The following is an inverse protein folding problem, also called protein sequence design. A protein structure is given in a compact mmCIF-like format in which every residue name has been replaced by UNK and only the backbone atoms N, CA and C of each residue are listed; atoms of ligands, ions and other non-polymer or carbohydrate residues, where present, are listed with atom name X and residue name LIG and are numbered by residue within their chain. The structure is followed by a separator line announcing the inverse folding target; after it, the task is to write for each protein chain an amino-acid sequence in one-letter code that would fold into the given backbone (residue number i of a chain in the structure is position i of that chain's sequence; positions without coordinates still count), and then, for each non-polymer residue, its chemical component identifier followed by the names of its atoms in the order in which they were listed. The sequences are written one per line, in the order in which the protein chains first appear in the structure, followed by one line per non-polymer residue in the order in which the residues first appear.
data_IF_878688613930
#
_entry.id   IF_878688613930
#
_cell.length_a   1.000
_cell.length_b   1.000
_cell.length_c   1.000
_cell.angle_alpha   90.00
_cell.angle_beta   90.00
_cell.angle_gamma   90.00
#
_symmetry.space_group_name_H-M   'P 1'
#
loop_
_entity.id
_entity.type
_entity.pdbx_description
1 polymer ?
#
# COMPACT_ATOMS: atom_id res chain seq x y z
N UNK A 1 14.26 -4.68 -7.99
CA UNK A 1 13.03 -5.04 -7.51
C UNK A 1 12.85 -6.22 -7.16
N UNK A 2 13.08 -7.12 -8.72
CA UNK A 2 12.87 -8.18 -9.11
C UNK A 2 13.97 -9.59 -8.41
N UNK A 3 15.16 -8.97 -7.95
CA UNK A 3 15.98 -10.19 -7.10
C UNK A 3 16.05 -10.06 -5.82
N UNK A 4 14.59 -9.73 -5.28
CA UNK A 4 13.85 -9.89 -3.92
C UNK A 4 14.07 -10.88 -3.86
N UNK A 5 14.46 -12.22 -2.72
CA UNK A 5 13.84 -13.19 -2.49
C UNK A 5 12.66 -13.40 -2.40
N UNK A 6 11.89 -12.77 -2.08
CA UNK A 6 10.62 -13.11 -1.94
C UNK A 6 9.23 -12.63 -3.17
N UNK A 7 9.98 -12.38 -4.30
CA UNK A 7 9.46 -11.71 -5.26
C UNK A 7 8.50 -12.75 -6.18
N UNK A 8 9.02 -13.76 -5.99
CA UNK A 8 8.25 -14.80 -6.60
C UNK A 8 7.36 -15.35 -6.15
N UNK A 9 7.46 -15.51 -4.76
CA UNK A 9 5.91 -15.64 -3.92
C UNK A 9 5.19 -14.54 -4.29
N UNK A 10 5.48 -13.43 -4.21
CA UNK A 10 4.76 -12.12 -4.67
C UNK A 10 3.73 -12.37 -5.84
N UNK A 11 4.50 -12.89 -6.97
CA UNK A 11 4.02 -13.08 -7.83
C UNK A 11 3.39 -14.16 -8.24
N UNK A 12 3.60 -15.05 -7.34
CA UNK A 12 2.21 -16.36 -7.55
C UNK A 12 0.97 -16.12 -6.51
N UNK A 13 1.23 -15.23 -5.14
CA UNK A 13 0.09 -14.70 -4.46
C UNK A 13 -0.52 -13.62 -5.68
N UNK A 14 0.17 -12.57 -6.50
CA UNK A 14 -0.64 -12.25 -7.24
C UNK A 14 -1.63 -12.57 -8.73
N UNK A 15 -1.27 -13.98 -8.82
CA UNK A 15 -1.69 -15.23 -10.05
C UNK A 15 -3.01 -15.62 -9.36
N UNK A 16 -3.12 -15.53 -8.10
CA UNK A 16 -4.74 -15.72 -7.34
C UNK A 16 -5.81 -14.89 -7.75
N UNK A 17 -5.32 -13.80 -8.08
CA UNK A 17 -6.47 -12.81 -9.00
C UNK A 17 -8.10 -12.31 -7.77
N UNK A 18 -9.00 -12.61 -8.17
CA UNK A 18 -10.16 -12.51 -7.79
C UNK A 18 -10.84 -13.25 -6.61
N UNK A 19 -10.10 -14.54 -6.53
CA UNK A 19 -10.15 -15.65 -6.01
C UNK A 19 -9.66 -15.48 -4.47
N UNK A 20 -8.62 -15.12 -4.82
CA UNK A 20 -7.60 -14.77 -3.20
C UNK A 20 -6.86 -13.49 -3.80
N UNK A 21 -7.53 -12.10 -3.42
CA UNK A 21 -6.68 -11.09 -3.34
C UNK A 21 -5.68 -10.80 -2.55
N UNK A 22 -4.42 -10.39 -2.78
CA UNK A 22 -3.63 -10.04 -2.00
C UNK A 22 -3.65 -8.93 -1.02
N UNK A 23 -3.49 -8.97 0.56
CA UNK A 23 -3.76 -7.94 0.96
C UNK A 23 -3.32 -6.71 0.95
N UNK A 24 -3.30 -5.49 1.73
CA UNK A 24 -2.82 -4.72 1.63
C UNK A 24 -1.59 -4.12 1.85
N UNK A 25 -0.82 -3.41 1.88
CA UNK A 25 0.50 -3.41 2.72
C UNK A 25 0.28 -2.19 3.67
N UNK A 26 0.99 -2.43 4.52
CA UNK A 26 0.58 -1.26 5.92
C UNK A 26 1.96 -0.36 6.06
N UNK A 27 1.28 0.98 5.57
CA UNK A 27 2.53 1.61 5.98
C UNK A 27 2.47 2.70 7.07
N UNK A 28 3.77 3.34 6.93
CA UNK A 28 4.01 4.20 7.65
C UNK A 28 4.71 5.33 7.33
N UNK A 29 4.89 6.66 7.93
CA UNK A 29 5.64 7.29 7.64
C UNK A 29 6.72 7.97 9.08
N UNK A 30 8.11 8.59 9.07
CA UNK A 30 8.63 9.23 10.15
C UNK A 30 9.33 10.32 9.22
N UNK A 31 9.01 11.67 10.26
CA UNK A 31 9.88 12.61 9.69
C UNK A 31 11.40 12.30 9.67
N UNK A 32 11.76 12.50 8.85
CA UNK A 32 13.66 12.94 8.57
C UNK A 32 14.25 14.05 7.82
N UNK A 33 15.31 14.25 8.44
CA UNK A 33 16.30 15.56 8.17
C UNK A 33 15.63 16.26 6.72
N UNK A 34 15.82 14.96 5.64
CA UNK A 34 14.92 15.39 4.54
C UNK A 34 14.06 16.00 3.91
N UNK A 35 12.75 15.74 4.85
CA UNK A 35 11.53 15.78 4.79
C UNK A 35 10.65 14.24 5.74
N UNK A 36 10.09 13.54 4.44
CA UNK A 36 9.30 11.89 5.23
C UNK A 36 10.27 11.32 4.60
N UNK A 37 9.95 10.00 5.31
CA UNK A 37 10.47 8.97 4.70
C UNK A 37 9.45 7.66 4.68
N UNK A 38 9.02 7.34 4.12
CA UNK A 38 7.78 5.54 4.03
C UNK A 38 8.51 4.60 4.32
N UNK A 39 7.79 3.78 5.38
CA UNK A 39 7.78 2.54 6.17
C UNK A 39 7.21 1.50 5.67
N UNK A 40 7.23 -0.11 5.85
CA UNK A 40 6.31 -0.72 5.53
C UNK A 40 6.38 -1.41 6.88
N UNK A 41 5.75 -1.96 7.61
CA UNK A 41 5.64 -2.87 8.61
C UNK A 41 5.58 -4.40 8.10
N UNK A 42 4.61 -4.36 7.29
CA UNK A 42 4.37 -5.86 6.03
C UNK A 42 4.29 -4.95 4.95
N UNK A 43 4.73 -5.71 3.70
CA UNK A 43 3.96 -5.24 2.37
C UNK A 43 5.10 -5.14 1.34
N UNK A 44 6.47 -4.67 1.57
CA UNK A 44 7.74 -4.60 1.12
C UNK A 44 8.02 -5.13 -0.33
N UNK A 45 7.83 -6.71 -0.21
CA UNK A 45 7.83 -7.40 -1.36
C UNK A 45 6.20 -7.10 -2.36
N UNK A 46 5.15 -7.49 -1.64
CA UNK A 46 4.23 -7.01 -2.66
C UNK A 46 4.19 -5.59 -3.53
N UNK A 47 4.69 -4.63 -2.82
CA UNK A 47 4.92 -3.42 -3.06
C UNK A 47 5.91 -3.39 -4.19
N UNK A 48 6.97 -4.05 -4.06
CA UNK A 48 8.19 -4.10 -5.13
C UNK A 48 7.49 -4.74 -6.51
N UNK A 49 6.62 -5.92 -6.52
CA UNK A 49 5.76 -6.17 -7.54
C UNK A 49 5.12 -5.40 -8.24
N UNK A 50 3.98 -4.59 -7.50
CA UNK A 50 3.07 -3.82 -8.10
C UNK A 50 3.73 -2.81 -8.92
N UNK A 51 5.03 -2.05 -8.31
CA UNK A 51 5.88 -1.03 -8.75
C UNK A 51 6.86 -1.26 -10.38
N UNK A 52 7.35 -2.74 -9.77
CA UNK A 52 7.77 -3.22 -11.15
C UNK A 52 6.74 -3.96 -12.67
N UNK A 53 5.55 -4.33 -12.15
CA UNK A 53 4.46 -4.34 -13.21
C UNK A 53 4.18 -2.56 -13.62
N UNK A 54 4.86 -1.64 -12.70
CA UNK A 54 4.27 -0.27 -13.41
C UNK A 54 2.68 -0.11 -13.34
N UNK A 55 2.02 -0.52 -11.92
CA UNK A 55 0.84 -0.43 -11.63
C UNK A 55 0.73 1.08 -10.96
N UNK A 56 -0.16 2.11 -11.90
CA UNK A 56 -0.32 3.29 -11.75
C UNK A 56 -0.25 3.84 -10.16
N UNK A 57 -1.51 3.31 -9.46
CA UNK A 57 -1.51 3.73 -8.14
C UNK A 57 -2.24 2.26 -7.70
N UNK A 58 -2.08 2.51 -5.83
CA UNK A 58 -2.42 0.89 -5.16
C UNK A 58 -2.88 1.45 -3.58
N UNK A 59 -4.06 1.30 -3.45
CA UNK A 59 -4.58 1.10 -2.13
C UNK A 59 -3.50 0.85 -0.94
N UNK A 60 -3.22 1.48 0.01
CA UNK A 60 -2.45 1.11 1.35
C UNK A 60 -2.94 1.54 2.50
N UNK A 61 -2.67 0.44 3.82
CA UNK A 61 -3.47 0.69 4.87
C UNK A 61 -2.22 1.24 6.33
N UNK A 62 -2.89 2.54 6.52
CA UNK A 62 -2.39 3.02 7.83
C UNK A 62 -3.09 2.97 8.91
N UNK A 63 -2.01 3.39 10.43
CA UNK A 63 -2.50 3.01 11.46
C UNK A 63 -3.72 3.99 11.94
N UNK A 64 -3.72 5.17 11.44
CA UNK A 64 -4.58 6.27 11.92
C UNK A 64 -5.06 7.05 10.85
N UNK A 65 -5.93 8.52 11.38
CA UNK A 65 -6.62 9.05 10.24
C UNK A 65 -4.97 10.20 9.74
N UNK A 66 -4.39 10.71 10.56
CA UNK A 66 -3.87 11.82 10.57
C UNK A 66 -2.16 10.81 9.87
N UNK A 67 -2.05 9.64 9.66
CA UNK A 67 -1.13 9.20 8.78
C UNK A 67 -1.70 8.99 7.55
N UNK A 68 -3.01 9.19 7.43
CA UNK A 68 -3.58 8.75 6.68
C UNK A 68 -3.35 10.48 5.17
N UNK A 69 -4.14 11.39 5.91
CA UNK A 69 -4.01 12.61 5.41
C UNK A 69 -2.57 12.79 4.75
N UNK A 70 -1.27 12.94 5.91
CA UNK A 70 -0.07 12.67 5.68
C UNK A 70 0.36 12.27 4.42
N UNK A 71 0.59 11.01 4.27
CA UNK A 71 0.39 10.35 3.27
C UNK A 71 -0.24 10.58 1.92
N UNK A 72 -1.65 11.07 1.94
CA UNK A 72 -2.43 11.70 1.17
C UNK A 72 -1.47 12.66 0.48
N UNK A 73 -1.17 13.69 1.22
CA UNK A 73 -0.65 14.96 0.63
C UNK A 73 0.79 14.95 0.09
N UNK A 74 1.31 13.45 0.72
CA UNK A 74 2.58 13.34 -0.09
C UNK A 74 2.61 12.90 -1.33
N UNK A 75 2.25 11.73 -1.34
CA UNK A 75 1.98 10.48 -2.60
C UNK A 75 0.34 10.14 -3.24
N UNK A 76 -0.41 10.93 -2.41
CA UNK A 76 -1.88 10.43 -2.86
C UNK A 76 -2.25 10.84 -4.17
N UNK A 77 -3.17 10.03 -5.10
CA UNK A 77 -3.82 10.92 -6.25
C UNK A 77 -5.04 11.75 -6.11
N UNK A 78 -4.34 12.32 -5.28
CA UNK A 78 -5.98 13.61 -4.82
C UNK A 78 -7.37 12.95 -4.51
N UNK A 79 -7.33 12.00 -3.86
CA UNK A 79 -8.63 10.87 -3.24
C UNK A 79 -8.66 11.54 -2.03
N UNK A 80 -9.18 11.61 -0.93
CA UNK A 80 -9.59 11.60 0.37
C UNK A 80 -9.35 10.00 0.77
N UNK A 81 -8.59 10.13 2.14
CA UNK A 81 -8.37 9.10 2.59
C UNK A 81 -10.00 8.60 3.26
N UNK A 82 -10.07 6.97 3.44
CA UNK A 82 -11.49 6.41 3.69
C UNK A 82 -11.11 5.23 5.01
N UNK A 83 -12.09 5.77 5.61
CA UNK A 83 -11.90 4.67 6.89
C UNK A 83 -12.78 3.35 6.07
N UNK A 84 -11.75 2.22 6.93
CA UNK A 84 -12.70 0.64 6.78
C UNK A 84 -13.73 0.49 6.77
N UNK A 85 -14.06 1.28 7.97
CA UNK A 85 -16.06 0.97 8.66
C UNK A 85 -16.56 2.05 7.57
N UNK A 86 -15.96 3.13 7.21
CA UNK A 86 -17.28 4.08 6.49
C UNK A 86 -17.06 3.14 4.75
N UNK A 87 -16.05 2.56 4.51
CA UNK A 87 -15.92 1.95 3.17
C UNK A 87 -16.82 1.29 3.02
N UNK A 88 -16.43 0.25 3.76
CA UNK A 88 -17.83 -0.90 4.25
C UNK A 88 -19.11 -1.10 4.13
N UNK A 89 -19.30 0.23 5.12
CA UNK A 89 -20.48 0.90 5.15
C UNK A 89 -21.05 0.78 3.87
N UNK A 90 -20.48 1.85 3.05
CA UNK A 90 -20.99 2.00 1.72
C UNK A 90 -21.42 1.06 0.36
N UNK A 91 -21.09 -0.60 1.17
CA UNK A 91 -21.08 -1.45 0.27
C UNK A 91 -22.14 -2.36 0.61
N UNK A 92 -22.67 -2.74 1.75
CA UNK A 92 -23.86 -3.33 2.44
C UNK A 92 -24.90 -2.34 1.90
#
# INVERSE_FOLDING_TARGET
MSLDSKFAVAATAFRGGRDAPVTLPSVGYWAAASGYEVAMSDGMTRTFWLLAHRVRSFPVSVADASWATILNGMAGIGVAPIAFSELFARRA
#
